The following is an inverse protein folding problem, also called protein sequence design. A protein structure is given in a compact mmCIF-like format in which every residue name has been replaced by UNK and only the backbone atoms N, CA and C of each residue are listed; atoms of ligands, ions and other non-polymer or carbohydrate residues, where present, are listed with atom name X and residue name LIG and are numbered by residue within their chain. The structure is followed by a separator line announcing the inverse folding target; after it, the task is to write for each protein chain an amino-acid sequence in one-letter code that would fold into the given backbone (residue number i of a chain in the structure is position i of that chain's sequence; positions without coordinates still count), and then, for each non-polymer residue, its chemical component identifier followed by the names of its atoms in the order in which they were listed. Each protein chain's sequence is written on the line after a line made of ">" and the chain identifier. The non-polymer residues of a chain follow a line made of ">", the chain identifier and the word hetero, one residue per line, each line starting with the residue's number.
data_IF_839303211253
#
_entry.id   IF_839303211253
#
_cell.length_a   1.000
_cell.length_b   1.000
_cell.length_c   1.000
_cell.angle_alpha   90.00
_cell.angle_beta   90.00
_cell.angle_gamma   90.00
#
_symmetry.space_group_name_H-M   'P 1'
#
loop_
_entity.id
_entity.type
_entity.pdbx_description
1 polymer ?
#
# COMPACT_ATOMS: atom_id res chain seq x y z
N UNK A 1 -8.27 -21.94 13.31
CA UNK A 1 -9.74 -20.69 13.23
C UNK A 1 -10.50 -21.40 12.49
N UNK A 2 -11.96 -21.36 12.82
CA UNK A 2 -12.76 -22.06 12.40
C UNK A 2 -13.36 -21.30 11.14
N UNK A 3 -13.86 -21.66 10.09
CA UNK A 3 -14.07 -20.68 8.62
C UNK A 3 -15.12 -20.42 9.00
N UNK A 4 -15.41 -18.82 8.97
CA UNK A 4 -16.85 -18.44 8.76
C UNK A 4 -17.64 -18.60 7.69
N UNK A 5 -18.61 -19.26 7.62
CA UNK A 5 -19.75 -19.62 5.92
C UNK A 5 -20.44 -18.38 6.73
N UNK A 6 -20.53 -17.58 5.74
CA UNK A 6 -21.66 -16.54 5.99
C UNK A 6 -22.80 -17.03 5.76
N UNK A 7 -23.81 -16.82 7.27
CA UNK A 7 -25.34 -16.96 7.02
C UNK A 7 -25.63 -16.15 5.95
N UNK A 8 -27.00 -16.60 4.98
CA UNK A 8 -27.74 -15.58 5.14
C UNK A 8 -28.82 -15.03 5.67
N UNK A 9 -28.50 -13.33 5.56
CA UNK A 9 -28.88 -11.80 6.66
C UNK A 9 -30.60 -12.14 6.80
N UNK A 10 -31.44 -12.87 5.21
CA UNK A 10 -32.36 -12.86 5.13
C UNK A 10 -32.81 -14.10 6.01
N UNK A 11 -32.27 -15.00 6.70
CA UNK A 11 -32.28 -16.29 7.70
C UNK A 11 -32.05 -15.69 8.98
N UNK A 12 -31.81 -14.45 9.29
CA UNK A 12 -31.28 -14.48 11.00
C UNK A 12 -32.57 -13.80 11.25
N UNK A 13 -32.40 -13.83 13.08
CA UNK A 13 -33.16 -12.99 13.57
C UNK A 13 -32.61 -11.72 13.95
N UNK A 14 -33.54 -10.55 13.79
CA UNK A 14 -32.93 -9.45 14.07
C UNK A 14 -31.74 -9.13 15.12
N UNK A 15 -31.99 -9.90 16.31
CA UNK A 15 -30.88 -9.72 17.82
C UNK A 15 -29.61 -10.33 16.58
N UNK A 16 -29.87 -11.53 15.71
CA UNK A 16 -28.95 -12.47 15.52
C UNK A 16 -27.97 -11.49 14.90
N UNK A 17 -28.16 -10.59 13.57
CA UNK A 17 -28.13 -9.45 12.66
C UNK A 17 -27.20 -8.27 13.48
N UNK A 18 -27.82 -8.08 14.37
CA UNK A 18 -26.90 -7.00 15.73
C UNK A 18 -25.84 -7.17 16.00
N UNK A 19 -26.09 -9.02 16.58
CA UNK A 19 -24.78 -9.52 17.14
C UNK A 19 -23.49 -9.31 16.08
N UNK A 20 -23.99 -10.05 14.84
CA UNK A 20 -22.63 -9.91 13.61
C UNK A 20 -22.38 -8.68 13.19
N UNK A 21 -23.12 -7.78 13.02
CA UNK A 21 -22.51 -6.31 13.11
C UNK A 21 -21.75 -6.25 13.90
N UNK A 22 -22.17 -6.01 15.22
CA UNK A 22 -20.92 -5.64 16.17
C UNK A 22 -20.19 -5.99 15.85
N UNK A 23 -19.94 -7.53 15.95
CA UNK A 23 -19.02 -8.51 16.08
C UNK A 23 -17.97 -7.91 14.84
N UNK A 24 -18.38 -7.65 14.04
CA UNK A 24 -17.65 -6.96 12.77
C UNK A 24 -17.20 -5.65 12.63
N UNK A 25 -17.32 -4.88 13.13
CA UNK A 25 -17.54 -3.59 13.82
C UNK A 25 -16.27 -3.81 14.79
N UNK A 26 -16.08 -4.32 15.94
CA UNK A 26 -15.00 -4.72 17.12
C UNK A 26 -13.67 -4.84 16.29
N UNK A 27 -14.26 -5.99 15.42
CA UNK A 27 -13.15 -6.90 14.65
C UNK A 27 -12.52 -5.78 13.81
N UNK A 28 -13.25 -4.67 13.32
CA UNK A 28 -12.55 -3.74 12.39
C UNK A 28 -11.55 -2.89 13.00
N UNK A 29 -12.44 -2.24 14.10
CA UNK A 29 -12.05 -1.12 15.18
C UNK A 29 -10.48 -1.60 15.90
N UNK A 30 -10.44 -3.01 15.97
CA UNK A 30 -9.23 -3.55 16.18
C UNK A 30 -8.15 -3.36 15.19
N UNK A 31 -8.34 -3.63 14.18
CA UNK A 31 -7.16 -3.49 13.13
C UNK A 31 -7.00 -2.58 12.83
N UNK A 32 -7.74 -1.07 12.55
CA UNK A 32 -8.06 -0.25 12.72
C UNK A 32 -6.73 0.58 13.41
N UNK A 33 -7.34 0.36 14.73
CA UNK A 33 -6.28 0.78 16.04
C UNK A 33 -4.68 0.06 15.97
N UNK A 34 -4.64 -0.88 15.66
CA UNK A 34 -3.59 -1.39 15.75
C UNK A 34 -2.64 -1.20 13.75
N UNK A 35 -3.16 -0.61 12.81
CA UNK A 35 -2.84 -0.36 11.35
C UNK A 35 -1.27 0.52 12.32
N UNK A 36 0.03 0.12 11.83
CA UNK A 36 1.24 0.74 12.09
C UNK A 36 0.95 2.18 11.26
N UNK A 37 1.89 3.84 11.75
CA UNK A 37 1.58 4.44 10.68
C UNK A 37 1.92 4.06 9.37
N UNK A 38 1.22 4.82 8.46
CA UNK A 38 1.62 4.90 6.93
C UNK A 38 2.87 4.84 6.59
N UNK A 39 3.71 5.50 7.73
CA UNK A 39 5.34 6.01 7.67
C UNK A 39 5.74 5.04 8.18
N UNK A 40 5.46 4.24 9.13
CA UNK A 40 6.02 3.00 9.58
C UNK A 40 6.70 1.59 8.63
N UNK A 41 5.36 1.94 7.96
CA UNK A 41 5.80 0.73 6.81
C UNK A 41 6.68 0.52 5.85
N UNK A 42 7.67 1.76 5.81
CA UNK A 42 8.61 2.21 4.69
C UNK A 42 10.09 1.52 5.49
N UNK A 43 10.68 1.03 6.72
CA UNK A 43 11.98 0.91 7.02
C UNK A 43 11.56 -0.67 6.55
N UNK A 44 11.09 -1.79 6.15
CA UNK A 44 11.26 -3.36 6.45
C UNK A 44 10.44 -4.05 4.94
N UNK A 45 10.23 -3.16 3.81
CA UNK A 45 9.42 -3.66 2.84
C UNK A 45 10.98 -4.72 1.63
N UNK A 46 10.72 -5.95 2.59
CA UNK A 46 11.76 -7.11 1.63
C UNK A 46 11.64 -6.64 -0.19
N UNK A 47 12.64 -6.48 -0.62
CA UNK A 47 12.23 -5.98 -1.94
C UNK A 47 11.84 -6.98 -2.66
N UNK A 48 10.46 -7.06 -3.07
CA UNK A 48 9.80 -7.88 -4.01
C UNK A 48 10.17 -8.16 -4.96
N UNK A 49 11.43 -7.38 -5.28
CA UNK A 49 11.86 -7.90 -7.21
C UNK A 49 10.91 -6.98 -8.15
N UNK A 50 9.57 -6.18 -7.62
CA UNK A 50 9.14 -5.09 -8.54
C UNK A 50 9.78 -3.96 -8.68
N UNK A 51 10.22 -3.30 -10.16
CA UNK A 51 10.76 -2.49 -10.69
C UNK A 51 10.53 -1.45 -9.50
N UNK A 52 11.32 -0.66 -9.43
CA UNK A 52 10.84 0.87 -8.82
C UNK A 52 9.70 1.62 -9.09
N UNK A 53 8.89 2.78 -8.24
CA UNK A 53 7.96 3.59 -9.29
C UNK A 53 8.51 4.05 -10.31
N UNK A 54 7.87 3.69 -11.79
CA UNK A 54 8.51 4.22 -12.85
C UNK A 54 7.56 5.21 -12.84
N UNK A 55 8.18 6.67 -12.78
CA UNK A 55 7.33 7.92 -12.68
C UNK A 55 7.00 7.91 -13.98
N UNK A 56 5.58 7.62 -14.36
CA UNK A 56 4.68 7.49 -15.92
C UNK A 56 4.61 9.09 -16.35
N UNK A 57 4.83 9.84 -15.11
CA UNK A 57 4.52 11.18 -15.22
C UNK A 57 5.54 12.03 -15.05
N UNK A 58 6.95 11.46 -15.38
CA UNK A 58 8.26 12.27 -15.26
C UNK A 58 8.45 13.38 -16.73
N UNK A 59 8.46 14.37 -16.00
CA UNK A 59 8.70 15.56 -17.35
C UNK A 59 9.76 15.10 -18.50
N UNK A 60 9.75 15.02 -19.65
CA UNK A 60 10.64 14.19 -20.40
C UNK A 60 12.44 15.52 -20.67
N UNK A 61 11.11 16.66 -20.61
CA UNK A 61 12.53 18.03 -20.68
C UNK A 61 13.37 17.76 -19.43
N UNK A 62 12.66 17.18 -17.82
CA UNK A 62 13.82 17.08 -16.60
C UNK A 62 14.75 15.92 -16.77
N UNK A 63 14.47 15.06 -17.43
CA UNK A 63 15.14 13.95 -17.85
C UNK A 63 16.07 14.08 -19.00
N UNK A 64 15.96 14.72 -19.84
CA UNK A 64 16.74 14.75 -20.89
C UNK A 64 18.24 15.86 -20.46
N UNK A 65 17.49 16.86 -19.73
CA UNK A 65 18.66 18.35 -19.30
C UNK A 65 19.44 17.21 -17.89
N UNK A 66 18.87 16.27 -17.24
CA UNK A 66 19.48 15.57 -16.30
C UNK A 66 20.77 14.55 -16.86
N UNK A 67 20.25 13.96 -17.84
CA UNK A 67 20.51 13.48 -18.98
C UNK A 67 22.52 13.67 -19.66
N UNK A 68 22.20 15.00 -19.95
CA UNK A 68 23.03 15.91 -20.82
C UNK A 68 24.13 16.47 -19.81
N UNK A 69 23.49 16.82 -18.55
CA UNK A 69 24.30 17.66 -17.60
C UNK A 69 25.30 16.73 -16.98
N UNK A 70 24.91 15.05 -16.61
CA UNK A 70 25.26 13.80 -16.49
C UNK A 70 26.16 13.46 -17.28
N UNK A 71 26.49 13.75 -18.97
CA UNK A 71 27.21 13.35 -20.04
C UNK A 71 28.09 14.80 -20.00
N UNK A 72 28.00 15.67 -19.81
CA UNK A 72 29.02 17.04 -19.97
C UNK A 72 30.06 16.74 -18.30
N UNK A 73 29.68 16.71 -17.04
CA UNK A 73 30.03 16.28 -15.95
C UNK A 73 31.78 15.04 -16.48
N UNK A 74 30.76 13.97 -17.17
CA UNK A 74 31.85 12.86 -17.45
C UNK A 74 32.60 13.10 -18.71
N UNK A 75 32.38 13.88 -19.13
CA UNK A 75 33.34 14.93 -20.23
C UNK A 75 34.23 15.58 -19.67
N UNK A 76 34.01 16.38 -19.16
CA UNK A 76 35.09 16.99 -18.12
C UNK A 76 36.14 16.09 -16.68
N UNK A 77 35.36 15.12 -16.43
CA UNK A 77 35.94 14.53 -15.50
C UNK A 77 37.16 13.28 -16.38
N UNK A 78 37.49 13.63 -17.82
CA UNK A 78 38.29 13.18 -18.61
C UNK A 78 38.26 11.20 -18.39
N UNK A 79 36.87 10.48 -18.41
CA UNK A 79 37.12 9.46 -19.07
C UNK A 79 36.24 9.43 -20.41
#
# INVERSE_FOLDING_TARGET
>A
MKPFTPLDPSSMSAEARVAEVAATLARALVRLRAQPNPHDVRENQEDLGFSPPQRVHSNPAVRVRKAARAAAVKQQQGV
#
